data_IF_013917304672
#
_entry.id   IF_013917304672
#
_cell.length_a   1.000
_cell.length_b   1.000
_cell.length_c   1.000
_cell.angle_alpha   90.00
_cell.angle_beta   90.00
_cell.angle_gamma   90.00
#
_symmetry.space_group_name_H-M   'P 1'
#
loop_
_entity.id
_entity.type
_entity.pdbx_description
1 polymer ?
#
# COMPACT_ATOMS: atom_id res chain seq x y z
N UNK A 1 -16.36 -82.18 -20.70
CA UNK A 1 -15.20 -81.17 -20.22
C UNK A 1 -15.19 -80.24 -22.18
N UNK A 2 -15.48 -79.17 -22.27
CA UNK A 2 -15.51 -78.79 -23.56
C UNK A 2 -14.40 -78.01 -23.75
N UNK A 3 -14.35 -77.80 -25.04
CA UNK A 3 -12.96 -76.79 -26.18
C UNK A 3 -12.83 -75.39 -25.41
N UNK A 4 -11.91 -74.81 -24.95
CA UNK A 4 -12.08 -73.23 -25.10
C UNK A 4 -10.83 -73.45 -23.93
N UNK A 5 -10.88 -71.58 -23.68
CA UNK A 5 -9.64 -71.40 -22.67
C UNK A 5 -10.24 -71.04 -21.30
N UNK A 6 -11.34 -70.95 -20.67
CA UNK A 6 -11.72 -70.97 -19.54
C UNK A 6 -11.77 -72.44 -18.31
N UNK A 7 -11.93 -72.06 -17.10
CA UNK A 7 -12.05 -73.15 -16.11
C UNK A 7 -13.03 -73.86 -16.36
N UNK A 8 -12.67 -75.16 -15.84
CA UNK A 8 -13.23 -76.56 -16.66
C UNK A 8 -13.08 -77.04 -17.98
N UNK A 9 -12.22 -76.08 -18.80
CA UNK A 9 -12.71 -76.68 -19.84
C UNK A 9 -11.09 -76.97 -20.46
N UNK A 10 -10.49 -77.50 -21.76
CA UNK A 10 -9.64 -78.04 -22.50
C UNK A 10 -8.73 -77.25 -24.10
N UNK A 11 -7.75 -77.03 -24.65
CA UNK A 11 -7.46 -77.29 -25.74
C UNK A 11 -7.61 -78.08 -26.51
N UNK A 12 -8.61 -78.02 -27.60
CA UNK A 12 -8.69 -78.65 -28.76
C UNK A 12 -7.51 -80.37 -28.96
N UNK A 13 -6.13 -79.20 -29.04
CA UNK A 13 -5.03 -80.68 -28.95
C UNK A 13 -5.27 -81.66 -28.34
N UNK A 14 -5.59 -81.17 -26.88
CA UNK A 14 -5.39 -82.13 -25.62
C UNK A 14 -6.79 -83.27 -25.89
N UNK A 15 -7.59 -82.58 -26.10
CA UNK A 15 -9.33 -83.25 -26.17
C UNK A 15 -8.95 -84.38 -27.10
N UNK A 16 -8.41 -84.13 -28.97
CA UNK A 16 -8.08 -84.76 -29.65
C UNK A 16 -7.12 -85.88 -29.05
N UNK A 17 -6.06 -85.73 -28.10
CA UNK A 17 -5.34 -86.86 -28.24
C UNK A 17 -6.04 -87.93 -27.31
N UNK A 18 -7.18 -87.08 -26.41
CA UNK A 18 -8.09 -88.63 -25.84
C UNK A 18 -8.73 -88.85 -26.48
N UNK A 19 -9.25 -88.64 -27.45
CA UNK A 19 -9.81 -89.11 -28.16
C UNK A 19 -9.23 -90.01 -28.98
N UNK A 20 -7.82 -89.90 -29.59
CA UNK A 20 -7.25 -91.01 -30.63
C UNK A 20 -6.82 -91.94 -29.62
N UNK A 21 -6.70 -91.69 -28.52
CA UNK A 21 -6.10 -92.57 -27.11
C UNK A 21 -7.27 -93.57 -27.16
N UNK A 22 -8.70 -93.17 -27.02
CA UNK A 22 -9.74 -94.36 -26.70
C UNK A 22 -10.02 -94.88 -28.15
N UNK A 23 -9.71 -93.95 -29.10
CA UNK A 23 -10.08 -95.26 -30.36
C UNK A 23 -8.89 -96.09 -30.70
N UNK A 24 -7.99 -96.06 -30.34
CA UNK A 24 -6.97 -97.00 -30.39
C UNK A 24 -6.82 -97.73 -29.42
N UNK A 25 -7.21 -97.46 -28.10
CA UNK A 25 -7.80 -98.56 -27.17
C UNK A 25 -9.45 -99.19 -27.61
N UNK A 26 -9.87 -98.60 -27.99
CA UNK A 26 -11.08 -99.63 -28.64
C UNK A 26 -10.99 -100.30 -29.87
N UNK A 27 -9.90 -100.11 -30.47
CA UNK A 27 -9.82 -101.23 -31.96
C UNK A 27 -8.67 -102.19 -31.44
N UNK A 28 -8.01 -102.07 -30.10
CA UNK A 28 -7.48 -102.91 -29.71
C UNK A 28 -8.43 -104.26 -28.99
N UNK A 29 -9.28 -103.77 -27.98
CA UNK A 29 -10.70 -103.66 -27.22
C UNK A 29 -11.46 -104.99 -28.71
N UNK A 30 -12.03 -104.37 -29.50
CA UNK A 30 -12.66 -104.71 -30.91
C UNK A 30 -12.32 -106.43 -31.33
N UNK A 31 -11.09 -105.96 -30.92
CA UNK A 31 -10.25 -106.94 -31.95
C UNK A 31 -9.51 -108.33 -30.61
N UNK A 32 -9.97 -108.09 -29.40
CA UNK A 32 -9.30 -109.07 -28.01
C UNK A 32 -9.08 -110.47 -28.39
N UNK A 33 -9.94 -110.98 -29.38
CA UNK A 33 -9.88 -112.39 -29.43
C UNK A 33 -8.36 -113.16 -30.60
N UNK A 34 -7.52 -111.70 -31.03
CA UNK A 34 -6.85 -112.00 -31.28
C UNK A 34 -5.00 -110.98 -30.97
N UNK A 35 -5.56 -111.11 -29.55
CA UNK A 35 -4.48 -110.39 -29.00
C UNK A 35 -3.79 -111.38 -27.80
N UNK A 36 -3.00 -111.12 -26.92
CA UNK A 36 -1.98 -111.57 -26.09
C UNK A 36 -3.14 -110.68 -24.81
N UNK A 37 -2.57 -111.11 -24.02
CA UNK A 37 -3.09 -110.12 -22.50
C UNK A 37 -2.76 -109.62 -22.25
N UNK A 38 -0.84 -108.98 -22.72
CA UNK A 38 0.19 -108.00 -22.67
C UNK A 38 -0.15 -107.22 -23.00
N UNK A 39 -1.05 -107.33 -24.75
CA UNK A 39 -0.84 -106.49 -25.49
C UNK A 39 -2.57 -105.52 -24.61
N UNK A 40 -3.42 -106.41 -24.28
CA UNK A 40 -4.74 -105.76 -23.40
C UNK A 40 -4.21 -104.75 -22.56
N UNK A 41 -3.26 -105.55 -21.28
CA UNK A 41 -3.15 -104.54 -20.36
C UNK A 41 -1.94 -102.92 -21.01
N UNK A 42 -1.14 -102.85 -22.11
CA UNK A 42 -0.51 -102.38 -22.20
C UNK A 42 -1.35 -101.33 -22.94
N UNK A 43 -2.54 -101.93 -23.52
CA UNK A 43 -3.45 -100.89 -23.70
C UNK A 43 -4.31 -99.73 -22.92
N UNK A 44 -4.74 -100.86 -22.09
CA UNK A 44 -5.33 -100.31 -20.78
C UNK A 44 -4.09 -99.23 -20.36
N UNK A 45 -3.07 -99.57 -19.92
CA UNK A 45 -1.85 -98.48 -19.19
C UNK A 45 -2.15 -96.91 -20.27
N UNK A 46 -1.94 -97.53 -21.60
CA UNK A 46 -1.84 -96.47 -22.25
C UNK A 46 -2.76 -95.29 -22.15
N UNK A 47 -4.25 -96.58 -22.49
CA UNK A 47 -5.38 -95.43 -22.22
C UNK A 47 -5.60 -94.77 -20.23
N UNK A 48 -5.17 -95.15 -19.66
CA UNK A 48 -5.26 -94.25 -18.52
C UNK A 48 -4.33 -93.24 -18.06
N UNK A 49 -2.99 -93.64 -18.69
CA UNK A 49 -1.98 -92.38 -18.91
C UNK A 49 -2.27 -91.08 -19.75
N UNK A 50 -2.91 -91.71 -20.83
CA UNK A 50 -3.81 -90.70 -21.14
C UNK A 50 -4.60 -89.73 -21.01
N UNK A 51 -5.62 -90.55 -20.11
CA UNK A 51 -7.05 -89.86 -19.04
C UNK A 51 -5.90 -88.98 -18.16
N UNK A 52 -4.78 -89.44 -17.56
CA UNK A 52 -4.16 -88.49 -16.21
C UNK A 52 -3.67 -87.26 -17.15
N UNK A 53 -3.39 -87.17 -18.23
CA UNK A 53 -2.42 -86.54 -18.88
C UNK A 53 -3.91 -85.52 -19.22
N UNK A 54 -5.26 -85.79 -19.72
CA UNK A 54 -5.75 -85.44 -20.36
C UNK A 54 -6.37 -84.41 -19.27
N UNK A 55 -6.87 -85.32 -17.58
CA UNK A 55 -7.04 -84.94 -16.60
C UNK A 55 -5.94 -83.22 -15.80
N UNK A 56 -4.88 -83.59 -16.13
CA UNK A 56 -3.77 -82.40 -16.04
C UNK A 56 -3.61 -81.65 -16.97
N UNK A 57 -4.75 -81.78 -17.57
CA UNK A 57 -4.79 -80.05 -19.01
C UNK A 57 -6.13 -79.72 -18.98
N UNK A 58 -6.85 -79.93 -17.93
CA UNK A 58 -7.93 -79.08 -17.93
C UNK A 58 -7.91 -77.75 -16.73
N UNK A 59 -8.21 -76.84 -17.18
CA UNK A 59 -7.69 -75.38 -16.90
C UNK A 59 -8.66 -75.15 -15.52
N UNK A 60 -8.21 -75.09 -14.50
CA UNK A 60 -8.36 -75.03 -12.77
C UNK A 60 -8.08 -73.50 -12.93
N UNK A 61 -9.22 -72.89 -11.81
CA UNK A 61 -9.09 -72.11 -11.49
C UNK A 61 -7.55 -71.32 -10.94
N UNK A 62 -7.46 -69.86 -10.91
CA UNK A 62 -6.35 -69.67 -10.08
C UNK A 62 -6.39 -69.20 -8.80
N UNK A 63 -4.63 -68.47 -8.85
CA UNK A 63 -4.50 -68.69 -7.16
C UNK A 63 -5.11 -66.97 -6.71
N UNK A 64 -6.14 -66.59 -6.38
CA UNK A 64 -6.53 -65.40 -5.85
C UNK A 64 -5.59 -64.61 -4.75
N UNK A 65 -4.64 -65.01 -4.55
CA UNK A 65 -3.86 -64.52 -3.08
C UNK A 65 -3.62 -63.41 -3.21
N UNK A 66 -2.90 -63.03 -4.54
CA UNK A 66 -1.99 -61.36 -5.13
C UNK A 66 -3.25 -60.43 -5.35
N UNK A 67 -4.39 -61.25 -6.42
CA UNK A 67 -5.19 -59.95 -6.48
C UNK A 67 -6.12 -59.31 -4.49
N UNK A 68 -6.43 -60.66 -4.01
CA UNK A 68 -6.59 -60.25 -2.37
C UNK A 68 -5.98 -59.26 -1.97
N UNK A 69 -4.35 -59.42 -2.03
CA UNK A 69 -3.62 -58.84 -1.40
C UNK A 69 -3.34 -56.74 -1.41
N UNK A 70 -3.52 -57.17 -2.99
CA UNK A 70 -3.66 -55.89 -3.55
C UNK A 70 -4.79 -55.09 -3.54
N UNK A 71 -6.39 -55.39 -3.52
CA UNK A 71 -7.60 -55.10 -3.00
C UNK A 71 -7.09 -54.72 -1.66
N UNK A 72 -6.92 -55.75 -0.92
CA UNK A 72 -6.36 -54.78 0.46
C UNK A 72 -5.75 -53.96 0.79
N UNK A 73 -5.05 -53.74 0.08
CA UNK A 73 -3.98 -52.84 0.00
C UNK A 73 -4.24 -51.09 -1.00
N UNK A 74 -5.12 -51.31 -1.53
CA UNK A 74 -5.90 -50.22 -2.35
C UNK A 74 -7.10 -49.91 -1.47
N UNK A 75 -7.66 -50.83 -0.39
CA UNK A 75 -8.75 -50.29 0.37
C UNK A 75 -8.13 -49.76 1.87
N UNK A 76 -7.37 -50.21 1.91
CA UNK A 76 -6.43 -49.21 3.20
C UNK A 76 -5.88 -48.16 2.69
N UNK A 77 -5.43 -47.61 1.58
CA UNK A 77 -5.09 -46.45 1.29
C UNK A 77 -6.38 -45.68 0.64
N UNK A 78 -7.27 -45.85 0.32
CA UNK A 78 -8.46 -45.47 0.10
C UNK A 78 -9.30 -44.86 1.30
N UNK A 79 -9.15 -45.95 2.37
CA UNK A 79 -9.71 -45.56 3.89
C UNK A 79 -8.66 -44.59 4.22
N UNK A 80 -7.61 -44.61 4.35
CA UNK A 80 -6.58 -43.64 5.18
C UNK A 80 -6.61 -42.40 4.68
N UNK A 81 -6.82 -42.12 2.95
CA UNK A 81 -6.19 -40.97 2.09
C UNK A 81 -7.44 -39.73 2.84
N UNK A 82 -6.81 -38.82 2.46
CA UNK A 82 -8.09 -37.47 2.43
C UNK A 82 -7.46 -36.69 1.66
N UNK A 83 -8.68 -36.50 0.79
CA UNK A 83 -8.46 -35.47 -0.52
C UNK A 83 -8.66 -34.00 -0.07
N UNK A 84 -8.28 -33.14 -0.67
CA UNK A 84 -8.28 -32.06 -0.38
C UNK A 84 -7.37 -30.61 -1.32
N UNK A 85 -7.10 -29.51 -0.57
CA UNK A 85 -6.16 -28.46 -1.34
C UNK A 85 -4.84 -28.00 -1.01
N UNK A 86 -4.46 -28.88 0.31
CA UNK A 86 -3.22 -28.77 1.21
C UNK A 86 -2.42 -29.67 0.63
N UNK A 87 -0.91 -29.17 0.69
CA UNK A 87 -0.04 -29.86 0.33
C UNK A 87 0.12 -31.13 0.75
N UNK A 88 0.41 -32.23 0.16
CA UNK A 88 0.37 -33.74 0.73
C UNK A 88 -0.94 -34.74 0.86
N UNK A 89 -1.89 -33.46 0.59
CA UNK A 89 -3.35 -34.29 0.48
C UNK A 89 -3.52 -34.98 -1.01
N UNK A 90 -4.34 -35.71 -1.26
CA UNK A 90 -4.60 -36.54 -2.35
C UNK A 90 -5.36 -35.16 -3.31
N UNK A 91 -5.72 -34.86 -4.67
CA UNK A 91 -6.18 -34.24 -5.50
C UNK A 91 -7.68 -34.53 -5.11
N UNK A 92 -8.49 -33.87 -5.23
CA UNK A 92 -10.06 -34.34 -4.75
C UNK A 92 -10.52 -35.16 -6.17
N UNK A 93 -11.17 -35.93 -6.13
CA UNK A 93 -11.93 -37.05 -7.61
C UNK A 93 -10.96 -38.83 -7.54
N UNK A 94 -9.90 -38.17 -6.93
CA UNK A 94 -8.81 -39.31 -7.03
C UNK A 94 -9.26 -40.51 -6.55
N UNK A 95 -9.59 -40.45 -5.54
CA UNK A 95 -10.55 -41.38 -4.66
C UNK A 95 -11.66 -42.46 -5.41
N UNK A 96 -12.14 -41.39 -6.16
CA UNK A 96 -13.42 -42.36 -7.01
C UNK A 96 -13.04 -42.96 -8.10
N UNK A 97 -11.49 -42.28 -8.64
CA UNK A 97 -10.90 -43.11 -9.52
C UNK A 97 -10.67 -44.53 -8.80
N UNK A 98 -9.70 -44.12 -8.32
CA UNK A 98 -9.39 -45.68 -7.37
C UNK A 98 -10.71 -46.24 -6.73
N UNK A 99 -11.59 -45.80 -6.68
CA UNK A 99 -12.99 -46.85 -6.05
C UNK A 99 -13.10 -47.55 -6.88
N UNK A 100 -13.75 -47.11 -8.38
CA UNK A 100 -13.31 -47.79 -9.45
C UNK A 100 -12.89 -49.04 -9.98
N UNK A 101 -11.19 -48.81 -10.07
CA UNK A 101 -10.67 -49.73 -9.95
C UNK A 101 -10.79 -50.83 -8.75
N UNK A 102 -11.25 -50.50 -7.82
CA UNK A 102 -11.29 -51.14 -6.44
C UNK A 102 -12.79 -52.31 -6.40
N UNK A 103 -13.75 -51.83 -7.26
CA UNK A 103 -14.78 -52.00 -7.57
C UNK A 103 -14.42 -52.65 -8.53
N UNK A 104 -13.77 -52.73 -9.56
CA UNK A 104 -13.86 -53.90 -10.91
C UNK A 104 -12.99 -55.12 -10.59
N UNK A 105 -12.31 -55.19 -9.81
CA UNK A 105 -11.16 -55.85 -9.07
C UNK A 105 -11.94 -56.88 -8.80
N UNK A 106 -12.67 -56.27 -7.67
CA UNK A 106 -13.79 -56.75 -6.02
C UNK A 106 -14.35 -57.90 -7.23
N UNK A 107 -15.01 -57.06 -8.77
CA UNK A 107 -16.07 -58.47 -9.40
C UNK A 107 -15.08 -59.81 -9.61
N UNK A 108 -13.81 -59.37 -10.21
CA UNK A 108 -13.51 -60.38 -10.49
C UNK A 108 -12.69 -61.30 -9.67
N UNK A 109 -12.82 -61.38 -8.30
CA UNK A 109 -12.30 -62.08 -7.26
C UNK A 109 -13.07 -62.35 -7.10
N UNK A 110 -14.96 -62.01 -6.88
CA UNK A 110 -16.02 -62.83 -6.10
C UNK A 110 -16.53 -63.10 -7.44
N UNK A 111 -16.21 -63.51 -8.52
CA UNK A 111 -15.90 -64.37 -9.57
C UNK A 111 -15.14 -65.39 -9.48
N UNK A 112 -13.84 -65.67 -8.70
CA UNK A 112 -12.65 -66.25 -8.56
C UNK A 112 -13.12 -67.71 -9.54
N UNK A 113 -13.75 -68.51 -9.19
CA UNK A 113 -14.19 -69.91 -9.33
C UNK A 113 -13.83 -69.95 -10.32
N UNK A 114 -14.60 -68.88 -11.53
CA UNK A 114 -14.73 -69.17 -12.75
C UNK A 114 -13.53 -68.43 -13.68
N UNK A 115 -12.28 -67.86 -13.25
CA UNK A 115 -11.04 -67.08 -13.66
C UNK A 115 -9.65 -67.43 -13.31
N UNK A 116 -9.16 -67.53 -14.85
CA UNK A 116 -7.74 -68.52 -14.92
C UNK A 116 -7.01 -67.81 -14.57
N UNK A 117 -5.43 -67.79 -14.06
CA UNK A 117 -4.38 -67.21 -13.53
C UNK A 117 -4.21 -66.32 -14.08
N UNK A 118 -4.35 -66.00 -16.06
CA UNK A 118 -4.70 -65.13 -16.55
C UNK A 118 -5.03 -63.56 -16.33
N UNK A 119 -6.32 -64.38 -15.93
CA UNK A 119 -7.42 -63.23 -15.83
C UNK A 119 -7.30 -62.58 -14.87
N UNK A 120 -7.47 -63.26 -13.13
CA UNK A 120 -7.03 -62.57 -11.57
C UNK A 120 -5.40 -61.88 -12.04
N UNK A 121 -4.72 -62.03 -12.58
CA UNK A 121 -3.52 -60.84 -12.66
C UNK A 121 -3.47 -59.62 -13.63
N UNK A 122 -4.42 -60.27 -14.66
CA UNK A 122 -5.01 -59.03 -15.34
C UNK A 122 -5.52 -58.01 -14.97
N UNK A 123 -6.62 -58.29 -14.04
CA UNK A 123 -7.15 -57.37 -12.93
C UNK A 123 -6.09 -57.18 -11.77
N UNK A 124 -5.27 -57.55 -11.68
CA UNK A 124 -4.39 -56.88 -10.48
C UNK A 124 -3.61 -55.97 -10.67
N UNK A 125 -3.08 -56.41 -11.76
CA UNK A 125 -1.90 -55.07 -12.92
C UNK A 125 -3.22 -53.79 -13.27
N UNK A 126 -4.18 -53.74 -13.40
CA UNK A 126 -4.80 -52.56 -13.40
C UNK A 126 -5.20 -52.28 -12.46
N UNK A 127 -5.47 -52.33 -11.22
CA UNK A 127 -5.48 -52.00 -9.81
C UNK A 127 -4.29 -51.58 -9.17
N UNK A 128 -2.97 -52.47 -9.49
CA UNK A 128 -2.05 -51.66 -9.21
C UNK A 128 -1.66 -50.47 -9.91
N UNK A 129 -2.38 -50.16 -11.10
CA UNK A 129 -1.71 -49.17 -12.00
C UNK A 129 -2.72 -48.05 -11.60
N UNK A 130 -3.76 -48.49 -11.18
CA UNK A 130 -4.50 -47.33 -10.43
C UNK A 130 -3.99 -46.97 -8.60
N UNK A 131 -3.23 -47.62 -8.21
CA UNK A 131 -3.03 -47.57 -6.92
C UNK A 131 -1.41 -46.65 -7.08
N UNK A 132 -0.90 -46.50 -8.18
CA UNK A 132 0.26 -45.76 -8.58
C UNK A 132 -0.19 -44.50 -8.94
N UNK A 133 -1.03 -44.28 -9.80
CA UNK A 133 -2.00 -43.47 -10.01
C UNK A 133 -2.52 -42.21 -9.36
N UNK A 134 -2.95 -43.20 -7.97
CA UNK A 134 -3.54 -42.30 -7.10
C UNK A 134 -2.50 -41.81 -5.77
N UNK A 135 -1.58 -42.38 -6.08
CA UNK A 135 -0.21 -42.69 -5.19
C UNK A 135 0.77 -41.10 -5.52
N UNK A 136 0.39 -40.70 -7.01
CA UNK A 136 0.84 -39.87 -7.19
C UNK A 136 0.21 -38.53 -7.01
N UNK A 137 -1.46 -38.81 -6.97
CA UNK A 137 -1.70 -37.64 -6.97
C UNK A 137 -2.38 -36.59 -6.32
N UNK A 138 -0.87 -36.37 -5.11
CA UNK A 138 -0.78 -35.62 -4.00
C UNK A 138 -0.45 -34.06 -4.75
N UNK A 139 -1.40 -33.26 -4.18
CA UNK A 139 -1.26 -31.86 -4.06
C UNK A 139 0.33 -31.40 -3.88
N UNK A 140 1.05 -30.32 -4.96
CA UNK A 140 2.24 -30.40 -4.95
C UNK A 140 2.79 -29.20 -4.19
N UNK A 141 3.73 -29.00 -3.35
CA UNK A 141 3.90 -27.16 -2.44
C UNK A 141 4.19 -26.63 -4.18
N UNK A 142 4.06 -25.60 -4.30
CA UNK A 142 4.62 -24.64 -4.94
C UNK A 142 5.05 -23.69 -4.13
N UNK A 143 6.44 -23.64 -4.83
CA UNK A 143 7.70 -22.92 -4.10
C UNK A 143 7.87 -21.51 -5.18
N UNK A 144 9.03 -21.27 -3.92
CA UNK A 144 9.11 -19.84 -4.77
C UNK A 144 8.41 -18.44 -4.42
N UNK A 145 7.52 -18.63 -3.43
CA UNK A 145 6.49 -17.24 -3.03
C UNK A 145 7.48 -16.74 -2.14
N UNK A 146 7.53 -15.39 -2.13
CA UNK A 146 8.42 -14.01 -0.85
C UNK A 146 7.75 -13.73 -0.15
N UNK A 147 7.58 -13.72 1.14
CA UNK A 147 6.84 -12.25 1.73
C UNK A 147 7.26 -11.36 1.31
N UNK A 148 6.19 -10.02 1.12
CA UNK A 148 5.87 -9.09 0.08
C UNK A 148 5.97 -8.37 1.13
N UNK A 149 6.47 -6.88 1.83
CA UNK A 149 6.40 -5.60 2.76
C UNK A 149 6.78 -4.44 1.44
N UNK A 150 5.88 -3.64 1.08
CA UNK A 150 5.39 -2.54 0.47
C UNK A 150 4.82 -1.61 0.97
N UNK A 151 5.01 -0.22 0.77
CA UNK A 151 4.98 0.49 0.67
C UNK A 151 3.37 1.22 0.54
N UNK A 152 2.02 1.92 1.04
CA UNK A 152 1.04 1.91 0.59
C UNK A 152 1.13 2.70 -1.03
N UNK A 153 0.57 2.49 -1.79
CA UNK A 153 0.77 2.44 -3.25
C UNK A 153 1.60 2.30 -3.93
N UNK A 154 2.44 0.95 -3.59
CA UNK A 154 3.63 0.82 -4.15
C UNK A 154 2.99 -0.47 -4.81
N UNK A 155 3.53 -1.63 -5.74
CA UNK A 155 3.61 -2.32 -6.82
C UNK A 155 4.98 -3.13 -6.87
N UNK A 156 4.42 -4.63 -6.03
CA UNK A 156 5.72 -5.60 -6.08
C UNK A 156 5.40 -6.66 -7.20
N UNK A 157 6.32 -7.16 -7.96
CA UNK A 157 5.88 -8.13 -8.86
C UNK A 157 6.89 -9.47 -8.63
N UNK A 158 7.34 -9.72 -7.78
CA UNK A 158 8.88 -10.42 -6.89
C UNK A 158 8.28 -12.08 -7.38
N UNK A 159 6.85 -12.21 -6.74
CA UNK A 159 6.69 -13.36 -6.98
C UNK A 159 6.29 -14.22 -8.30
N UNK A 160 6.74 -14.81 -8.83
CA UNK A 160 6.70 -15.92 -10.14
C UNK A 160 5.74 -17.06 -10.03
N UNK A 161 4.98 -17.69 -10.99
CA UNK A 161 4.34 -18.67 -11.57
C UNK A 161 4.53 -19.06 -12.77
N UNK A 162 5.08 -20.02 -12.68
CA UNK A 162 5.19 -20.89 -14.46
C UNK A 162 4.34 -21.93 -14.34
N UNK A 163 2.81 -21.30 -15.14
CA UNK A 163 1.95 -22.59 -15.69
C UNK A 163 2.19 -22.87 -16.78
N UNK A 164 2.37 -24.54 -16.53
CA UNK A 164 2.10 -25.04 -17.75
C UNK A 164 1.07 -25.30 -18.72
N UNK A 165 0.53 -26.38 -19.90
CA UNK A 165 -0.24 -26.21 -20.90
C UNK A 165 -1.70 -26.75 -19.76
N UNK A 166 -2.55 -25.87 -19.96
CA UNK A 166 -4.08 -26.64 -19.46
C UNK A 166 -3.88 -26.48 -18.05
N UNK A 167 -2.81 -25.41 -17.62
CA UNK A 167 -2.99 -25.10 -15.75
C UNK A 167 -3.69 -23.49 -15.46
N UNK A 168 -3.87 -23.19 -14.89
CA UNK A 168 -4.68 -21.75 -14.47
C UNK A 168 -3.98 -21.74 -13.18
N UNK A 169 -4.63 -20.13 -12.78
CA UNK A 169 -3.55 -19.82 -11.60
C UNK A 169 -5.07 -19.13 -10.41
N UNK A 170 -5.19 -19.37 -9.37
CA UNK A 170 -6.54 -18.77 -8.31
C UNK A 170 -5.57 -18.19 -7.47
N UNK A 171 -5.67 -16.95 -6.75
CA UNK A 171 -5.21 -16.18 -5.77
C UNK A 171 -6.50 -15.82 -4.46
N UNK A 172 -5.86 -16.22 -3.51
CA UNK A 172 -6.76 -16.36 -2.66
C UNK A 172 -6.57 -15.28 -1.05
N UNK A 173 -7.23 -14.05 -1.12
CA UNK A 173 -6.74 -13.46 0.21
C UNK A 173 -7.96 -13.63 1.29
N UNK A 174 -7.09 -13.88 2.36
CA UNK A 174 -8.04 -14.37 3.87
C UNK A 174 -8.99 -13.30 4.16
N UNK A 175 -8.86 -11.60 3.66
CA UNK A 175 -9.25 -11.34 4.33
C UNK A 175 -10.26 -10.15 3.58
N UNK A 176 -10.75 -10.57 2.42
CA UNK A 176 -11.59 -9.86 1.55
C UNK A 176 -11.36 -8.38 1.44
N UNK A 177 -10.59 -7.55 2.42
CA UNK A 177 -10.47 -5.95 2.19
C UNK A 177 -9.97 -6.05 1.66
N UNK A 178 -9.98 -4.60 0.38
CA UNK A 178 -9.55 -4.08 -0.57
C UNK A 178 -8.26 -3.24 -0.57
N UNK A 179 -7.28 -4.03 0.59
CA UNK A 179 -5.96 -3.19 1.66
C UNK A 179 -4.68 -3.19 0.43
N UNK A 180 -4.99 -4.54 -0.36
CA UNK A 180 -4.38 -4.72 -1.64
C UNK A 180 -5.25 -4.90 -3.15
N UNK A 181 -4.75 -4.98 -4.43
CA UNK A 181 -4.85 -5.41 -5.25
C UNK A 181 -4.03 -6.59 -5.42
N UNK A 182 -4.86 -7.89 -6.49
CA UNK A 182 -3.64 -8.85 -6.76
C UNK A 182 -3.75 -9.07 -7.94
N UNK A 183 -3.25 -9.49 -9.01
CA UNK A 183 -3.35 -9.60 -10.23
C UNK A 183 -2.39 -10.60 -10.92
N UNK A 184 -2.34 -11.64 -11.25
CA UNK A 184 -2.02 -12.27 -11.85
C UNK A 184 -2.28 -12.27 -13.55
N UNK A 185 -0.11 -11.51 -14.20
CA UNK A 185 -0.55 -10.83 -15.50
C UNK A 185 1.23 -11.34 -15.92
N UNK A 186 1.10 -12.39 -17.33
CA UNK A 186 2.32 -12.41 -17.81
C UNK A 186 3.57 -13.47 -16.54
N UNK A 187 2.56 -14.46 -15.56
CA UNK A 187 3.64 -15.68 -15.20
C UNK A 187 4.05 -14.63 -13.17
N UNK A 188 3.64 -13.66 -13.09
CA UNK A 188 3.92 -12.88 -12.16
C UNK A 188 2.76 -12.61 -11.21
N UNK A 189 2.75 -12.48 -10.01
CA UNK A 189 1.68 -12.04 -9.06
C UNK A 189 2.19 -10.59 -9.21
N UNK A 190 1.46 -9.83 -9.32
CA UNK A 190 1.80 -8.34 -9.22
C UNK A 190 0.58 -7.95 -8.13
N UNK A 191 1.22 -7.73 -6.85
CA UNK A 191 0.15 -6.95 -6.08
C UNK A 191 0.73 -5.53 -5.64
N UNK A 192 -0.79 -4.89 -5.42
CA UNK A 192 -0.39 -3.26 -5.47
C UNK A 192 -0.98 -2.47 -3.68
N UNK A 193 -0.25 -2.17 -2.82
CA UNK A 193 -0.97 -1.55 -1.57
C UNK A 193 -1.88 -0.28 -1.35
N UNK A 194 -2.99 -0.82 -1.39
CA UNK A 194 -4.12 -0.01 -1.47
C UNK A 194 -3.96 0.84 -0.13
N UNK A 195 -3.82 0.47 1.25
CA UNK A 195 -3.71 1.03 2.64
C UNK A 195 -3.09 -0.46 3.31
N UNK A 196 -2.37 1.34 4.58
CA UNK A 196 -1.49 -0.05 5.48
C UNK A 196 -2.37 -0.96 6.02
N UNK A 197 -1.62 -2.35 6.02
CA UNK A 197 -2.42 -3.31 7.19
C UNK A 197 -1.10 -4.20 7.57
N UNK A 198 -2.07 -5.26 9.04
CA UNK A 198 -0.82 -5.89 9.08
C UNK A 198 -0.93 -7.07 7.98
N UNK A 199 0.10 -8.56 8.06
CA UNK A 199 0.39 -9.44 7.30
C UNK A 199 -0.96 -10.51 6.99
N UNK A 200 -1.25 -9.92 5.80
CA UNK A 200 -2.36 -10.75 4.85
C UNK A 200 -2.13 -11.56 4.91
N UNK A 201 -2.75 -13.15 4.83
CA UNK A 201 -2.33 -14.09 4.42
C UNK A 201 -2.95 -14.50 2.90
N UNK A 202 -2.13 -14.44 1.55
CA UNK A 202 -2.13 -15.04 0.28
C UNK A 202 -2.15 -16.57 -0.17
N UNK A 203 -3.17 -17.13 -0.40
CA UNK A 203 -2.73 -18.32 -0.92
C UNK A 203 -3.02 -18.46 -1.94
N UNK A 204 -1.95 -19.34 -2.88
CA UNK A 204 -2.33 -19.25 -4.41
C UNK A 204 -2.16 -20.80 -4.83
N UNK A 205 -3.03 -20.93 -5.55
CA UNK A 205 -2.95 -22.31 -6.13
C UNK A 205 -3.05 -22.52 -7.96
N UNK A 206 -2.75 -23.51 -8.37
CA UNK A 206 -2.53 -23.96 -9.64
C UNK A 206 -3.73 -25.03 -9.86
N UNK A 207 -4.60 -24.46 -10.54
CA UNK A 207 -5.41 -25.86 -11.26
C UNK A 207 -5.10 -26.65 -12.63
N UNK A 208 -5.36 -27.59 -12.44
CA UNK A 208 -5.27 -28.16 -13.84
C UNK A 208 -7.06 -29.40 -13.95
N UNK A 209 -7.90 -29.47 -14.72
CA UNK A 209 -9.02 -30.11 -15.46
C UNK A 209 -10.03 -29.32 -14.35
N UNK A 210 -9.59 -28.44 -13.81
CA UNK A 210 -10.56 -27.93 -12.15
C UNK A 210 -10.38 -28.07 -10.91
N UNK A 211 -9.10 -29.05 -10.87
CA UNK A 211 -8.27 -29.71 -9.40
C UNK A 211 -7.05 -28.83 -8.94
N UNK A 212 -6.95 -28.69 -7.70
CA UNK A 212 -5.42 -27.74 -6.67
C UNK A 212 -4.52 -28.94 -7.08
N UNK A 213 -3.70 -29.06 -7.67
CA UNK A 213 -2.53 -29.59 -8.38
C UNK A 213 -1.30 -28.55 -7.31
N UNK A 214 -0.86 -27.93 -7.17
CA UNK A 214 -0.34 -27.13 -6.21
C UNK A 214 -0.54 -25.85 -5.60
N UNK A 215 -0.49 -25.67 -4.52
CA UNK A 215 -0.57 -25.20 -3.42
C UNK A 215 0.22 -24.66 -2.74
N UNK A 216 0.87 -23.08 -2.59
CA UNK A 216 1.34 -22.23 -1.86
C UNK A 216 0.68 -21.06 -1.07
N UNK A 217 1.43 -20.54 -0.24
CA UNK A 217 0.85 -19.01 0.32
C UNK A 217 2.17 -18.18 0.89
N UNK A 218 2.08 -16.90 1.02
CA UNK A 218 2.93 -15.70 1.52
C UNK A 218 1.93 -15.11 2.04
N UNK A 219 2.96 -14.01 2.73
CA UNK A 219 2.23 -12.99 3.70
C UNK A 219 2.18 -11.78 2.60
N UNK A 220 1.81 -10.62 2.52
CA UNK A 220 1.79 -9.32 2.02
C UNK A 220 1.39 -8.24 3.64
N UNK A 221 2.58 -7.17 4.02
CA UNK A 221 2.43 -6.22 5.06
C UNK A 221 2.82 -4.83 4.08
N UNK A 222 1.85 -4.30 4.65
CA UNK A 222 1.52 -2.68 4.10
C UNK A 222 1.99 -1.88 4.93
N UNK A 223 2.96 -0.86 4.86
CA UNK A 223 3.56 -0.06 5.58
C UNK A 223 2.89 0.78 5.67
N UNK A 224 2.56 2.11 6.15
CA UNK A 224 2.39 3.30 6.53
C UNK A 224 3.55 4.05 5.99
N UNK A 225 4.11 5.01 5.28
CA UNK A 225 4.91 6.42 5.25
C UNK A 225 5.73 6.85 6.05
N UNK A 226 6.81 6.52 6.92
CA UNK A 226 7.59 7.46 8.37
C UNK A 226 6.48 9.08 8.07
N UNK A 227 6.28 9.03 9.25
CA UNK A 227 5.79 11.06 9.49
C UNK A 227 6.36 11.49 10.55
N UNK A 228 6.88 13.14 10.75
CA UNK A 228 7.77 13.14 11.19
C UNK A 228 6.81 14.58 12.52
N UNK A 229 6.39 13.99 13.64
CA UNK A 229 6.10 14.55 14.56
C UNK A 229 6.55 16.03 14.76
N UNK A 230 5.72 16.80 15.43
CA UNK A 230 6.16 18.09 15.29
C UNK A 230 6.14 18.08 17.25
N UNK A 231 6.91 18.84 18.11
CA UNK A 231 7.28 19.40 19.36
C UNK A 231 5.91 19.70 19.64
N UNK A 232 5.12 19.85 21.12
CA UNK A 232 4.07 20.36 21.24
C UNK A 232 4.47 22.20 20.89
N UNK A 233 3.51 23.11 20.68
CA UNK A 233 3.67 24.39 19.71
C UNK A 233 2.35 25.27 20.84
N UNK A 234 2.96 25.63 21.73
CA UNK A 234 2.48 26.17 22.97
C UNK A 234 1.92 27.66 22.59
N UNK A 235 2.70 28.46 21.58
CA UNK A 235 2.98 29.64 21.27
C UNK A 235 2.70 29.71 19.59
N UNK A 236 1.56 30.28 19.48
CA UNK A 236 1.15 31.07 17.42
C UNK A 236 1.43 32.25 17.67
N UNK A 237 1.66 33.00 18.61
CA UNK A 237 2.10 34.13 17.80
C UNK A 237 3.33 34.30 17.04
N UNK A 238 3.48 34.15 15.76
CA UNK A 238 4.71 34.39 14.65
C UNK A 238 4.12 35.85 14.09
N UNK A 239 3.73 36.90 14.62
CA UNK A 239 3.70 37.91 14.27
C UNK A 239 4.75 38.97 13.70
N UNK A 240 4.80 39.69 12.58
CA UNK A 240 5.68 41.13 12.58
C UNK A 240 5.14 42.12 13.24
N UNK A 241 5.57 42.54 13.94
CA UNK A 241 5.00 43.55 14.16
C UNK A 241 5.63 44.85 13.55
N UNK A 242 4.74 45.48 12.86
CA UNK A 242 5.32 46.97 12.05
C UNK A 242 5.85 47.72 12.59
N UNK A 243 6.73 48.79 11.94
CA UNK A 243 7.48 49.86 12.81
C UNK A 243 6.53 50.92 12.76
N UNK A 244 6.47 52.06 13.38
CA UNK A 244 6.00 53.28 13.61
C UNK A 244 6.74 54.50 13.11
N UNK A 245 6.00 55.74 12.68
CA UNK A 245 6.37 56.50 11.77
C UNK A 245 6.87 57.47 13.29
N UNK A 246 7.80 58.70 13.14
CA UNK A 246 7.82 59.39 14.26
C UNK A 246 6.79 60.66 14.12
N UNK A 247 5.99 60.62 15.41
CA UNK A 247 4.75 61.56 15.17
C UNK A 247 4.61 61.98 16.65
N UNK A 248 4.06 63.39 16.37
CA UNK A 248 3.63 64.04 17.82
C UNK A 248 2.04 64.39 17.33
N UNK A 249 1.34 64.37 18.41
CA UNK A 249 0.01 65.02 18.49
C UNK A 249 0.31 66.35 19.36
N UNK A 250 -0.73 67.30 18.72
CA UNK A 250 -0.97 68.19 19.43
C UNK A 250 -1.84 68.36 20.84
N UNK A 251 -1.85 68.41 21.88
CA UNK A 251 -2.72 69.55 22.51
C UNK A 251 -3.30 69.86 21.77
N UNK A 252 -4.98 69.96 22.32
CA UNK A 252 -6.40 70.90 22.11
C UNK A 252 -5.95 72.60 21.94
N UNK A 253 -6.04 72.50 20.30
CA UNK A 253 -6.11 74.38 19.73
C UNK A 253 -7.31 74.91 20.45
N UNK A 254 -6.62 75.92 22.01
CA UNK A 254 -8.11 76.42 22.22
C UNK A 254 -8.82 77.46 21.65
N UNK A 255 -7.68 78.22 21.38
CA UNK A 255 -7.53 80.09 20.18
C UNK A 255 -7.69 79.55 18.71
N UNK A 256 -8.47 80.39 18.27
CA UNK A 256 -9.25 80.69 17.40
C UNK A 256 -8.07 82.38 16.55
N UNK A 257 -7.59 82.92 17.59
CA UNK A 257 -6.59 84.18 16.71
C UNK A 257 -4.96 84.63 17.68
N UNK A 258 -4.68 84.43 16.91
CA UNK A 258 -3.44 84.49 17.59
C UNK A 258 -2.83 86.08 17.24
N UNK A 259 -3.95 86.96 16.80
CA UNK A 259 -3.48 88.04 16.30
C UNK A 259 -2.78 89.07 17.70
N UNK A 260 -1.85 89.93 17.39
CA UNK A 260 -0.96 89.82 18.67
C UNK A 260 -0.71 88.95 20.46
N UNK A 261 -0.66 87.65 19.42
CA UNK A 261 -0.27 86.48 20.51
C UNK A 261 0.60 85.27 19.27
N UNK A 262 1.65 85.96 18.54
CA UNK A 262 2.25 85.37 17.56
C UNK A 262 2.93 83.89 18.50
N UNK A 263 2.50 82.69 17.82
CA UNK A 263 3.18 81.47 18.18
C UNK A 263 4.21 80.87 17.13
N UNK A 264 5.43 80.30 17.64
CA UNK A 264 6.74 80.29 16.35
C UNK A 264 7.61 79.14 17.33
N UNK A 265 7.82 78.29 16.43
CA UNK A 265 8.33 77.20 16.62
C UNK A 265 9.55 76.55 15.62
N UNK A 266 9.90 76.00 15.32
CA UNK A 266 10.79 74.56 14.12
C UNK A 266 10.65 73.63 14.45
N UNK A 267 10.35 72.58 13.17
CA UNK A 267 10.58 71.77 12.94
C UNK A 267 11.78 71.20 12.48
N UNK A 268 12.95 70.36 13.22
CA UNK A 268 13.99 69.99 12.80
C UNK A 268 14.17 68.95 12.60
N UNK A 269 14.04 68.09 11.09
CA UNK A 269 14.10 67.51 10.68
C UNK A 269 15.40 67.05 9.59
N UNK A 270 16.48 66.07 10.49
CA UNK A 270 17.73 65.31 9.74
C UNK A 270 18.60 66.96 9.81
N UNK A 271 18.57 67.66 8.33
CA UNK A 271 19.28 68.87 8.52
C UNK A 271 18.39 70.34 8.14
N UNK A 272 17.26 69.98 8.00
CA UNK A 272 16.52 70.78 7.56
C UNK A 272 15.64 71.43 8.85
N UNK A 273 15.38 72.95 8.77
CA UNK A 273 14.74 73.53 10.02
C UNK A 273 13.69 74.27 8.79
N UNK A 274 12.15 74.15 9.61
CA UNK A 274 10.93 74.53 8.70
C UNK A 274 10.59 75.22 9.92
N UNK A 275 10.42 76.73 9.76
CA UNK A 275 10.14 77.44 10.50
C UNK A 275 8.40 77.84 10.86
N UNK A 276 7.93 77.72 11.56
CA UNK A 276 6.14 77.40 11.49
C UNK A 276 5.92 78.77 12.83
N UNK A 277 5.10 79.42 12.13
CA UNK A 277 4.88 80.74 12.87
C UNK A 277 3.13 81.09 12.91
N UNK A 278 2.60 81.57 13.43
CA UNK A 278 0.81 81.99 13.65
C UNK A 278 0.86 83.14 13.95
N UNK A 279 0.71 84.27 13.48
CA UNK A 279 0.14 85.79 14.15
C UNK A 279 -1.49 86.16 13.39
N UNK A 280 -2.20 85.59 13.07
CA UNK A 280 -3.35 85.85 12.49
C UNK A 280 -4.76 85.01 12.86
N UNK A 281 -5.66 85.43 12.43
CA UNK A 281 -6.87 84.49 13.02
C UNK A 281 -6.97 83.16 12.05
N UNK A 282 -7.24 81.75 12.47
CA UNK A 282 -7.25 80.48 11.97
C UNK A 282 -8.71 80.55 11.30
N UNK A 283 -8.44 79.70 10.27
CA UNK A 283 -10.03 79.95 9.87
C UNK A 283 -11.05 79.31 10.51
N UNK A 284 -12.36 80.07 10.19
CA UNK A 284 -13.43 79.30 11.04
C UNK A 284 -14.14 78.14 9.98
N UNK A 285 -14.10 77.86 8.70
CA UNK A 285 -14.52 76.97 7.95
C UNK A 285 -14.48 75.38 8.20
N UNK A 286 -13.40 75.36 9.73
CA UNK A 286 -12.83 73.76 9.95
C UNK A 286 -12.93 73.78 11.33
N UNK A 287 -12.94 72.93 12.44
CA UNK A 287 -12.36 72.83 13.58
C UNK A 287 -10.66 73.79 13.72
N UNK A 288 -10.55 73.67 14.96
CA UNK A 288 -9.16 74.89 15.21
C UNK A 288 -8.43 73.72 15.12
N UNK A 289 -8.02 72.75 15.33
CA UNK A 289 -6.87 71.78 15.17
C UNK A 289 -6.50 71.65 13.60
N UNK A 290 -7.88 71.30 12.86
CA UNK A 290 -7.51 71.08 11.34
C UNK A 290 -7.27 72.27 10.47
N UNK A 291 -8.30 73.91 11.12
CA UNK A 291 -7.10 74.98 10.60
C UNK A 291 -5.59 75.12 10.74
N UNK A 292 -5.53 74.75 12.13
CA UNK A 292 -3.77 75.11 13.04
C UNK A 292 -2.35 73.88 11.96
N UNK A 293 -3.55 72.17 11.51
CA UNK A 293 -3.10 71.46 10.64
C UNK A 293 -2.22 71.87 9.14
N UNK A 294 -3.31 72.41 8.94
CA UNK A 294 -2.91 73.12 7.72
C UNK A 294 -2.15 74.50 7.85
N UNK A 295 -2.64 75.37 8.82
CA UNK A 295 -1.50 76.02 8.90
C UNK A 295 0.40 75.84 8.71
N UNK A 296 0.37 74.50 9.99
CA UNK A 296 1.71 73.77 9.92
C UNK A 296 1.79 73.51 8.56
N UNK A 297 1.22 72.66 7.86
CA UNK A 297 1.48 72.01 6.80
C UNK A 297 1.89 72.99 5.58
N UNK A 298 1.57 74.06 5.32
CA UNK A 298 1.38 75.12 4.20
C UNK A 298 3.06 75.64 4.73
N UNK A 299 3.60 75.66 5.79
CA UNK A 299 5.08 76.14 6.24
C UNK A 299 5.63 74.80 5.84
N UNK A 300 5.69 73.50 6.30
CA UNK A 300 6.39 72.13 5.88
C UNK A 300 6.32 72.08 3.97
N UNK A 301 5.02 72.38 3.27
CA UNK A 301 5.05 72.52 1.91
C UNK A 301 6.08 74.15 1.20
N UNK A 302 5.67 75.00 1.75
CA UNK A 302 6.48 75.88 1.08
C UNK A 302 8.12 76.17 1.40
N UNK A 303 8.46 75.41 2.54
CA UNK A 303 10.23 75.20 3.07
C UNK A 303 10.31 74.47 1.72
N UNK A 304 9.87 72.97 1.62
CA UNK A 304 10.20 72.03 0.50
C UNK A 304 10.11 72.85 -0.79
N UNK A 305 8.95 72.91 -1.14
CA UNK A 305 9.23 74.46 -2.49
C UNK A 305 10.50 75.36 -2.69
N UNK A 306 10.39 75.86 -1.59
CA UNK A 306 11.63 76.74 -1.99
C UNK A 306 13.07 76.09 -1.71
N UNK A 307 13.44 75.06 -0.70
CA UNK A 307 14.38 74.04 -1.12
C UNK A 307 14.99 73.63 -2.31
N UNK A 308 13.47 73.11 -3.25
CA UNK A 308 13.90 72.58 -4.44
C UNK A 308 12.95 72.24 -5.28
N UNK A 309 11.89 72.84 -5.45
CA UNK A 309 10.93 72.87 -6.26
C UNK A 309 9.55 71.99 -5.83
N UNK A 310 9.05 71.31 -6.39
CA UNK A 310 7.85 70.28 -6.70
C UNK A 310 8.85 68.94 -6.47
N UNK A 311 9.48 68.90 -6.96
CA UNK A 311 10.59 67.32 -6.91
C UNK A 311 10.83 67.39 -5.26
N UNK A 312 11.48 68.17 -4.56
CA UNK A 312 11.68 68.43 -3.07
C UNK A 312 10.51 68.62 -2.02
N UNK A 313 9.34 69.28 -2.88
CA UNK A 313 7.91 68.94 -2.13
C UNK A 313 7.22 67.26 -2.43
N UNK A 314 7.53 66.54 -3.32
CA UNK A 314 7.03 65.70 -3.48
C UNK A 314 7.80 63.92 -3.08
N UNK A 315 9.28 64.58 -2.35
CA UNK A 315 10.54 64.00 -1.65
C UNK A 315 10.32 64.06 -0.41
N UNK A 316 9.63 65.12 0.50
CA UNK A 316 9.89 65.83 1.41
C UNK A 316 9.41 64.54 2.81
N UNK A 317 10.05 64.63 3.92
CA UNK A 317 10.27 63.28 4.69
C UNK A 317 9.25 63.73 5.57
N UNK A 318 8.68 65.09 5.61
CA UNK A 318 7.48 65.12 6.87
C UNK A 318 5.92 65.95 6.59
N UNK A 319 5.32 65.52 7.20
CA UNK A 319 3.82 66.37 6.66
C UNK A 319 3.19 66.58 8.34
N UNK A 320 2.61 67.72 7.98
CA UNK A 320 1.06 68.10 8.96
C UNK A 320 -0.23 67.69 8.50
N UNK A 321 -1.20 67.04 9.82
CA UNK A 321 -2.79 67.21 9.15
C UNK A 321 -3.15 67.26 10.55
N UNK A 322 -4.81 67.78 10.55
CA UNK A 322 -5.38 68.66 11.77
C UNK A 322 -6.54 67.51 11.70
N UNK A 323 -6.58 67.32 13.09
CA UNK A 323 -8.40 66.33 13.18
C UNK A 323 -9.38 66.81 14.26
N UNK A 324 -10.15 67.27 13.73
CA UNK A 324 -10.69 68.19 15.37
C UNK A 324 -10.17 69.45 16.03
N UNK A 325 -9.96 69.52 17.20
CA UNK A 325 -9.07 70.45 18.06
C UNK A 325 -7.74 70.12 17.94
N UNK A 326 -7.14 68.90 17.24
CA UNK A 326 -5.69 68.97 17.32
C UNK A 326 -4.90 68.86 16.12
N UNK A 327 -3.83 68.58 15.84
CA UNK A 327 -2.81 68.57 14.96
C UNK A 327 -2.49 67.40 14.96
N UNK A 328 -1.18 66.93 13.93
CA UNK A 328 -0.44 66.13 14.12
C UNK A 328 0.45 66.62 13.21
N UNK A 329 2.11 65.85 13.71
CA UNK A 329 3.16 66.05 12.62
C UNK A 329 3.64 65.04 12.81
N UNK A 330 3.85 63.86 11.38
CA UNK A 330 4.24 63.17 11.48
C UNK A 330 5.09 62.52 9.79
N UNK A 331 6.37 62.10 10.28
CA UNK A 331 7.58 61.77 8.86
C UNK A 331 7.16 60.47 8.02
N UNK A 332 7.05 60.29 7.00
CA UNK A 332 6.85 59.21 6.29
C UNK A 332 7.29 58.16 6.43
N UNK A 333 8.72 57.61 6.72
CA UNK A 333 9.63 56.87 7.23
C UNK A 333 8.64 56.10 8.38
N UNK A 334 8.68 54.68 8.16
CA UNK A 334 7.83 53.87 9.45
C UNK A 334 8.92 53.01 10.29
N UNK A 335 10.18 53.38 10.75
CA UNK A 335 11.06 53.39 11.49
C UNK A 335 12.27 54.05 12.14
N UNK A 336 13.15 52.97 13.18
CA UNK A 336 13.83 53.84 14.16
C UNK A 336 14.79 54.96 13.41
N UNK A 337 14.91 54.74 12.28
CA UNK A 337 16.49 56.02 11.52
C UNK A 337 15.08 57.53 11.09
N UNK A 338 14.00 57.46 11.55
CA UNK A 338 13.05 58.91 11.49
C UNK A 338 12.73 59.19 12.50
N UNK A 339 13.01 60.55 12.57
CA UNK A 339 12.88 61.08 13.90
C UNK A 339 13.25 62.63 13.59
N UNK A 340 11.88 63.62 14.30
CA UNK A 340 12.12 65.00 14.16
C UNK A 340 12.37 65.77 15.47
N UNK A 341 12.68 66.75 15.74
CA UNK A 341 12.53 67.70 17.08
C UNK A 341 11.84 69.58 17.22
N UNK A 342 10.93 69.68 17.97
CA UNK A 342 10.31 70.90 17.84
C UNK A 342 11.41 71.74 18.71
N UNK A 343 12.11 73.19 18.09
CA UNK A 343 12.80 73.77 18.80
C UNK A 343 11.73 75.29 18.82
N UNK A 344 12.59 76.40 19.67
CA UNK A 344 11.72 77.62 19.73
C UNK A 344 10.87 77.65 20.91
N UNK A 345 10.41 78.74 21.09
CA UNK A 345 9.98 79.54 22.30
C UNK A 345 8.39 78.72 22.51
N UNK A 346 7.84 78.77 21.63
CA UNK A 346 6.91 78.29 21.57
C UNK A 346 6.24 76.91 21.52
N UNK A 347 6.90 76.20 21.12
CA UNK A 347 6.42 74.65 20.77
C UNK A 347 5.71 73.64 22.05
N UNK A 348 6.18 73.51 23.17
CA UNK A 348 5.39 73.87 24.33
C UNK A 348 3.94 74.04 24.35
N UNK A 349 3.51 75.14 23.86
CA UNK A 349 2.47 75.62 23.71
C UNK A 349 1.48 74.39 22.95
N UNK A 350 1.75 74.29 21.91
CA UNK A 350 1.58 72.89 21.19
C UNK A 350 1.54 71.40 21.36
N UNK A 351 2.57 71.19 22.16
CA UNK A 351 2.83 69.76 22.48
C UNK A 351 3.52 69.71 23.74
N UNK A 352 3.40 68.45 24.46
CA UNK A 352 4.10 67.94 25.48
C UNK A 352 5.02 66.92 25.41
N UNK A 353 5.42 66.92 24.35
CA UNK A 353 7.30 66.18 23.87
C UNK A 353 7.65 66.79 23.07
N UNK A 354 9.30 67.17 22.94
CA UNK A 354 9.78 68.26 22.30
C UNK A 354 9.92 67.18 20.74
N UNK A 355 10.75 65.61 20.90
CA UNK A 355 10.83 64.70 20.12
C UNK A 355 9.87 63.92 19.79
N UNK A 356 10.10 63.36 18.48
CA UNK A 356 9.02 62.40 17.50
C UNK A 356 10.27 61.32 17.20
N UNK A 357 10.09 59.89 17.51
CA UNK A 357 11.11 58.90 17.19
C UNK A 357 10.44 57.69 16.47
N UNK A 358 10.26 57.61 15.78
CA UNK A 358 9.81 56.17 14.28
C UNK A 358 10.56 54.87 15.50
N UNK A 359 9.74 53.86 14.93
CA UNK A 359 10.06 52.39 15.63
C UNK A 359 10.49 51.55 14.45
N UNK A 360 11.33 50.58 14.37
CA UNK A 360 11.69 49.54 13.53
C UNK A 360 10.75 48.50 13.67
N UNK A 361 10.18 47.63 12.42
CA UNK A 361 9.52 46.62 12.44
C UNK A 361 10.21 45.21 13.51
N UNK A 362 9.39 44.63 13.99
CA UNK A 362 9.82 43.67 15.23
C UNK A 362 9.41 42.09 14.52
N UNK A 363 10.66 41.51 14.04
CA UNK A 363 10.58 40.01 13.32
C UNK A 363 11.09 39.15 14.43
N UNK A 364 11.42 39.23 15.51
CA UNK A 364 11.79 38.20 16.74
C UNK A 364 10.97 37.35 17.02
N UNK A 365 9.68 37.49 16.40
CA UNK A 365 8.75 36.12 16.50
C UNK A 365 8.76 35.15 15.66
N UNK A 366 9.00 35.51 14.47
CA UNK A 366 9.20 35.30 12.64
C UNK A 366 9.68 33.80 13.24
N UNK A 367 9.33 32.77 12.35
CA UNK A 367 9.88 31.73 12.36
C UNK A 367 9.81 31.14 11.49
N UNK A 368 11.09 30.68 10.61
CA UNK A 368 11.60 29.92 9.38
C UNK A 368 12.10 28.39 9.41
N UNK A 369 11.27 27.13 8.72
CA UNK A 369 12.33 26.33 8.66
C UNK A 369 12.12 25.87 6.97
N UNK A 370 11.88 24.79 6.44
CA UNK A 370 12.14 24.44 5.35
C UNK A 370 11.56 22.82 5.37
N UNK A 371 11.34 22.26 4.47
CA UNK A 371 10.49 20.87 3.98
C UNK A 371 10.88 20.78 2.87
N UNK A 372 11.54 19.57 2.71
CA UNK A 372 11.66 18.99 1.01
C UNK A 372 11.46 17.57 1.30
N UNK A 373 11.00 16.98 -0.17
CA UNK A 373 11.00 15.54 -0.36
C UNK A 373 12.23 15.06 -1.05
N UNK A 374 12.95 15.10 -1.12
CA UNK A 374 14.33 15.09 -1.51
C UNK A 374 14.95 15.90 -2.65
N UNK A 375 13.51 16.16 -3.67
CA UNK A 375 13.41 16.73 -5.00
C UNK A 375 13.14 18.18 -4.81
N UNK A 376 12.33 18.44 -3.98
CA UNK A 376 11.44 19.82 -4.15
C UNK A 376 11.92 20.00 -2.74
N UNK A 377 11.89 21.72 -2.42
CA UNK A 377 12.19 22.11 -1.44
C UNK A 377 11.02 23.41 -0.92
N UNK A 378 10.26 23.43 0.20
CA UNK A 378 9.16 24.69 0.21
C UNK A 378 9.81 25.16 1.94
N UNK A 379 9.77 26.68 2.17
CA UNK A 379 10.09 27.55 2.85
C UNK A 379 9.07 27.71 3.61
N UNK A 380 8.97 27.47 5.01
CA UNK A 380 7.64 27.83 5.73
C UNK A 380 7.84 28.63 6.34
N UNK A 381 7.54 29.95 5.89
CA UNK A 381 7.57 31.37 6.19
C UNK A 381 6.55 31.63 7.35
N UNK A 382 6.55 31.33 8.75
CA UNK A 382 5.52 31.86 9.97
C UNK A 382 5.67 33.36 10.42
N UNK A 383 5.31 34.68 10.13
CA UNK A 383 4.99 35.92 10.19
C UNK A 383 3.96 36.83 10.47
N UNK A 384 2.53 35.61 11.19
CA UNK A 384 1.35 36.08 11.22
C UNK A 384 1.23 35.14 12.42
N UNK A 385 0.26 35.59 12.94
CA UNK A 385 -0.36 35.04 14.29
C UNK A 385 -1.71 34.19 14.02
N UNK A 386 -1.68 32.59 14.36
CA UNK A 386 -2.40 31.78 14.10
C UNK A 386 -3.39 31.61 15.35
N UNK A 387 -4.58 31.01 15.38
CA UNK A 387 -5.53 30.94 16.70
C UNK A 387 -5.48 29.39 17.10
N UNK A 388 -5.08 28.58 16.12
CA UNK A 388 -5.26 27.12 16.29
C UNK A 388 -4.09 26.33 15.49
N UNK A 389 -3.64 25.33 15.85
CA UNK A 389 -3.09 24.67 14.96
C UNK A 389 -3.17 24.36 13.38
N UNK A 390 -4.47 23.96 13.30
CA UNK A 390 -5.21 23.69 12.09
C UNK A 390 -5.08 24.91 10.94
N UNK A 391 -5.11 26.45 11.93
CA UNK A 391 -4.21 27.23 10.53
C UNK A 391 -3.33 27.70 10.31
N UNK A 392 -2.43 27.24 11.39
CA UNK A 392 -0.64 26.77 11.22
C UNK A 392 -0.44 25.74 9.98
N UNK A 393 -0.83 24.28 10.25
CA UNK A 393 -1.34 23.62 9.31
C UNK A 393 -1.84 23.90 7.98
N UNK A 394 -2.75 24.56 7.97
CA UNK A 394 -3.25 25.20 6.61
C UNK A 394 -2.28 26.17 6.18
N UNK A 395 -1.66 27.22 6.90
CA UNK A 395 -0.18 27.40 5.94
C UNK A 395 0.64 26.63 5.58
N UNK A 396 1.01 25.84 6.16
CA UNK A 396 2.48 24.80 5.98
C UNK A 396 1.90 23.93 4.73
N UNK A 397 0.37 23.47 4.86
CA UNK A 397 0.05 22.57 3.54
C UNK A 397 0.36 23.90 2.74
N UNK A 398 -0.25 25.15 1.72
CA UNK A 398 0.04 25.93 1.75
C UNK A 398 1.44 26.51 0.69
N UNK A 399 1.84 26.49 1.38
CA UNK A 399 3.46 26.37 1.08
C UNK A 399 4.19 25.07 0.62
N UNK A 400 4.03 24.22 1.19
CA UNK A 400 3.95 22.61 0.85
C UNK A 400 3.89 22.21 -0.98
N UNK A 401 2.33 22.84 -0.89
CA UNK A 401 1.64 22.57 -2.52
C UNK A 401 2.40 23.71 -3.33
N UNK A 402 2.19 24.92 -3.29
CA UNK A 402 3.09 26.25 -4.09
C UNK A 402 4.81 25.57 -4.22
N UNK A 403 5.49 25.34 -3.80
CA UNK A 403 6.61 24.32 -4.03
C UNK A 403 6.27 22.93 -4.77
N UNK A 404 5.25 22.75 -4.44
CA UNK A 404 4.97 21.13 -5.42
C UNK A 404 6.02 19.61 -4.36
N UNK A 405 5.89 20.25 -3.14
CA UNK A 405 6.80 19.16 -1.98
C UNK A 405 5.60 18.21 -1.93
N UNK A 406 5.96 16.74 -2.30
CA UNK A 406 5.17 15.40 -1.83
C UNK A 406 5.07 15.13 -0.57
N UNK A 407 4.89 15.99 0.32
CA UNK A 407 4.27 15.93 2.15
C UNK A 407 2.98 16.92 2.50
N UNK A 408 2.43 16.02 3.62
CA UNK A 408 0.98 16.92 3.90
C UNK A 408 1.29 16.94 5.21
N UNK A 409 1.03 18.34 5.42
CA UNK A 409 0.94 18.43 6.99
C UNK A 409 -0.29 18.28 7.78
N UNK A 410 -0.82 17.59 8.73
CA UNK A 410 -2.17 16.91 9.59
C UNK A 410 -2.04 17.45 10.90
N UNK A 411 -2.90 17.71 11.28
CA UNK A 411 -3.27 18.65 12.96
C UNK A 411 -3.07 17.05 13.35
N UNK A 412 -2.74 16.85 14.70
CA UNK A 412 -2.74 15.94 15.47
C UNK A 412 -3.01 15.92 16.61
N UNK A 413 -2.97 17.30 17.49
CA UNK A 413 -3.62 17.41 18.63
C UNK A 413 -3.93 19.11 18.62
N UNK A 414 -4.49 19.96 19.64
CA UNK A 414 -4.50 21.23 19.90
C UNK A 414 -3.41 21.77 19.30
N UNK A 415 -1.79 20.91 20.11
CA UNK A 415 -0.56 21.83 19.71
C UNK A 415 0.43 21.07 19.15
N UNK A 416 -0.22 20.38 18.15
CA UNK A 416 1.02 19.56 17.80
C UNK A 416 -0.01 18.82 15.85
N UNK A 417 0.85 19.12 15.01
CA UNK A 417 0.74 18.32 13.88
C UNK A 417 2.00 17.34 13.64
N UNK A 418 1.55 16.96 12.19
CA UNK A 418 2.76 15.85 11.61
C UNK A 418 2.67 16.17 10.17
N UNK A 419 4.17 15.95 9.85
CA UNK A 419 4.34 15.88 7.67
C UNK A 419 4.76 14.36 7.99
N UNK A 420 3.53 14.05 6.61
CA UNK A 420 3.96 12.64 5.92
C UNK A 420 4.25 13.12 4.51
N UNK A 421 5.28 12.07 4.29
CA UNK A 421 4.94 12.11 2.71
C UNK A 421 3.92 11.57 2.44
N UNK A 422 3.16 12.15 0.85
CA UNK A 422 2.21 11.83 -0.11
C UNK A 422 2.44 10.67 -0.90
N UNK A 423 4.10 9.88 -1.02
CA UNK A 423 3.98 9.05 -1.38
C UNK A 423 4.73 8.02 -0.32
N UNK A 424 4.83 6.86 -1.14
CA UNK A 424 4.80 5.47 0.04
C UNK A 424 6.44 5.31 0.29
N UNK A 425 7.58 5.86 -0.76
CA UNK A 425 8.64 5.81 -0.59
C UNK A 425 9.46 7.38 -0.11
N UNK A 426 8.28 8.25 0.12
CA UNK A 426 8.73 9.62 -0.41
C UNK A 426 9.47 9.60 1.51
N UNK A 427 10.20 10.74 1.27
CA UNK A 427 11.30 10.74 2.01
C UNK A 427 11.15 12.77 2.95
N UNK A 428 10.31 12.94 4.29
CA UNK A 428 10.44 13.99 4.31
C UNK A 428 11.69 14.70 5.40
N UNK A 429 12.91 15.65 4.66
CA UNK A 429 13.94 16.24 5.68
C UNK A 429 13.46 17.73 5.91
N UNK A 430 13.86 18.06 7.12
CA UNK A 430 13.17 19.10 7.59
C UNK A 430 14.82 19.59 7.89
N UNK A 431 14.39 21.40 7.71
CA UNK A 431 15.76 21.93 7.38
C UNK A 431 15.85 23.44 7.94
N UNK A 432 16.65 24.38 8.21
CA UNK A 432 16.22 25.78 8.40
C UNK A 432 16.39 26.30 9.60
N UNK A 433 16.62 27.38 10.09
CA UNK A 433 17.43 28.40 11.29
C UNK A 433 16.46 27.97 12.50
N UNK A 434 15.08 28.17 12.14
CA UNK A 434 13.84 27.46 13.16
C UNK A 434 13.19 26.07 13.34
N UNK A 435 14.11 25.34 12.88
CA UNK A 435 13.58 23.84 12.52
C UNK A 435 13.43 23.26 14.07
N UNK A 436 14.35 22.91 15.16
CA UNK A 436 14.50 22.77 16.21
C UNK A 436 13.56 23.19 17.00
N UNK A 437 12.52 24.01 17.00
CA UNK A 437 11.19 24.43 18.24
C UNK A 437 10.34 23.73 17.72
N UNK A 438 10.42 23.30 16.36
CA UNK A 438 8.74 22.63 15.79
C UNK A 438 9.00 21.32 15.43
N UNK A 439 10.80 20.43 15.60
CA UNK A 439 10.59 19.45 15.39
C UNK A 439 11.88 18.33 16.49
N UNK A 440 11.53 17.57 16.79
CA UNK A 440 12.82 16.54 17.39
C UNK A 440 14.19 16.28 17.03
N UNK A 441 15.38 15.87 17.58
CA UNK A 441 16.91 15.72 16.63
C UNK A 441 16.57 14.36 15.60
#
# INVERSE_FOLDING_TARGET
VTVGDGVGQVAEVDLAALASAIEIAHDIYSNRESKTQLQLDNATTELDNAITKFQGKVIVAGDTTALTTSISSALNLHQTAFEGSLVGQYIIGSKTILKSALDAAQIVLDAASSKTAQQLEAAKVELDQAILTFQSSKVAELDGLQNITLSVSETDTSNHVALENGESLIVISSNGTVTTEIEYYNGQIKVTGNAASEANLITVQVIKDGQVIKTGSFTVTVVAPSSLMSKEITNLDFSTVSGTQAKLISKPVTIDDFTGNRKEFSIVIGQDEIKVYVDWALSKDFPKGEAMGSVVESHIQQHYLDKGGVSALMSRPISAFGFGDTFQISAFQPDSTSSFKLEGKDWSYFFDQQTAQGTDADTSRNRTFTVSDGTNLATIKLTSRYSTIDQLVTRINTNLKNANVEAIAETVSQTQFKITPTTANGVVIIDGDNKAEFFGE
#
